data_IF_285290862992
#
_entry.id   IF_285290862992
#
_cell.length_a   1.000
_cell.length_b   1.000
_cell.length_c   1.000
_cell.angle_alpha   90.00
_cell.angle_beta   90.00
_cell.angle_gamma   90.00
#
_symmetry.space_group_name_H-M   'P 1'
#
loop_
_entity.id
_entity.type
_entity.pdbx_description
1 polymer ?
#
# COMPACT_ATOMS: atom_id res chain seq x y z
N UNK A 1 -25.40 22.51 1.69
CA UNK A 1 -25.95 23.80 0.75
C UNK A 1 -27.15 24.38 1.59
N UNK A 2 -26.55 25.42 1.51
CA UNK A 2 -28.45 26.17 1.15
C UNK A 2 -28.69 25.82 -0.03
N UNK A 3 -30.35 25.21 -0.45
CA UNK A 3 -30.96 25.06 -1.91
C UNK A 3 -31.04 26.37 -2.15
N UNK A 4 -30.11 27.07 -3.22
CA UNK A 4 -29.80 28.23 -4.44
C UNK A 4 -31.47 28.66 -4.41
N UNK A 5 -32.20 29.05 -3.83
CA UNK A 5 -33.30 29.87 -3.64
C UNK A 5 -34.17 30.43 -5.17
N UNK A 6 -33.59 30.37 -6.41
CA UNK A 6 -34.23 30.66 -7.26
C UNK A 6 -33.32 30.36 -8.20
N UNK A 7 -33.81 29.53 -9.17
CA UNK A 7 -32.62 28.92 -10.56
C UNK A 7 -33.39 30.48 -11.49
N UNK A 8 -32.00 31.09 -11.96
CA UNK A 8 -32.53 32.34 -12.62
C UNK A 8 -32.09 32.03 -14.00
N UNK A 9 -32.07 32.41 -14.92
CA UNK A 9 -31.41 32.33 -16.79
C UNK A 9 -30.27 32.60 -16.37
N UNK A 10 -29.84 33.20 -15.97
CA UNK A 10 -28.25 33.97 -15.95
C UNK A 10 -27.54 32.29 -14.84
N UNK A 11 -27.84 32.09 -13.74
CA UNK A 11 -27.79 30.82 -13.41
C UNK A 11 -27.26 29.92 -14.21
N UNK A 12 -28.34 29.32 -15.29
CA UNK A 12 -28.44 28.01 -16.16
C UNK A 12 -27.42 28.15 -17.01
N UNK A 13 -27.55 29.59 -17.51
CA UNK A 13 -26.15 29.76 -19.09
C UNK A 13 -24.70 29.74 -18.13
N UNK A 14 -25.03 30.34 -16.79
CA UNK A 14 -23.29 29.66 -16.34
C UNK A 14 -23.29 28.38 -16.34
N UNK A 15 -24.01 27.80 -15.73
CA UNK A 15 -24.19 26.22 -15.03
C UNK A 15 -24.75 25.42 -16.87
N UNK A 16 -24.61 26.02 -17.88
CA UNK A 16 -25.12 25.60 -19.11
C UNK A 16 -24.19 24.55 -20.17
N UNK A 17 -22.63 24.50 -19.50
CA UNK A 17 -22.05 23.95 -20.35
C UNK A 17 -22.03 21.67 -19.19
N UNK A 18 -22.29 22.23 -18.03
CA UNK A 18 -22.41 21.09 -16.81
C UNK A 18 -23.87 20.15 -17.49
N UNK A 19 -25.27 20.85 -17.48
CA UNK A 19 -26.52 20.62 -17.78
C UNK A 19 -25.85 19.87 -19.10
N UNK A 20 -25.54 20.23 -20.24
CA UNK A 20 -25.00 19.71 -21.54
C UNK A 20 -24.96 18.64 -21.12
N UNK A 21 -23.67 18.66 -20.42
CA UNK A 21 -22.66 17.23 -19.93
C UNK A 21 -23.64 16.13 -18.92
N UNK A 22 -24.37 16.71 -18.32
CA UNK A 22 -25.17 15.71 -17.27
C UNK A 22 -26.28 15.16 -18.24
N UNK A 23 -27.14 16.03 -19.33
CA UNK A 23 -28.22 15.52 -20.10
C UNK A 23 -27.42 14.58 -21.18
N UNK A 24 -26.51 14.05 -21.42
CA UNK A 24 -25.78 12.94 -21.77
C UNK A 24 -26.22 11.70 -20.78
N UNK A 25 -26.01 11.80 -19.93
CA UNK A 25 -26.27 10.70 -18.81
C UNK A 25 -27.63 10.56 -18.24
N UNK A 26 -28.29 11.32 -18.47
CA UNK A 26 -29.72 11.84 -18.14
C UNK A 26 -30.49 12.47 -18.89
N UNK A 27 -30.99 11.92 -19.89
CA UNK A 27 -31.67 12.70 -20.67
C UNK A 27 -32.95 12.88 -21.26
N UNK A 28 -33.90 12.18 -20.08
CA UNK A 28 -35.11 12.66 -19.54
C UNK A 28 -34.63 12.97 -17.81
N UNK A 29 -36.44 13.68 -17.35
CA UNK A 29 -36.92 14.39 -16.14
C UNK A 29 -36.52 13.19 -15.70
N UNK A 30 -37.07 12.19 -16.07
CA UNK A 30 -37.52 10.83 -15.29
C UNK A 30 -35.79 10.29 -14.79
N UNK A 31 -34.87 10.04 -15.86
CA UNK A 31 -33.65 9.70 -15.54
C UNK A 31 -32.87 10.51 -14.98
N UNK A 32 -33.61 11.74 -14.56
CA UNK A 32 -32.75 12.90 -13.83
C UNK A 32 -32.76 12.33 -12.11
N UNK A 33 -34.59 12.48 -12.22
CA UNK A 33 -35.47 12.31 -10.47
C UNK A 33 -35.03 10.54 -10.19
N UNK A 34 -34.84 9.95 -10.94
CA UNK A 34 -34.63 8.51 -10.60
C UNK A 34 -33.40 8.36 -10.11
N UNK A 35 -32.37 9.09 -9.92
CA UNK A 35 -31.05 9.36 -10.32
C UNK A 35 -31.11 10.58 -9.03
N UNK A 36 -31.51 11.17 -8.41
CA UNK A 36 -31.53 12.18 -7.36
C UNK A 36 -31.80 11.27 -6.49
N UNK A 37 -33.36 10.59 -6.55
CA UNK A 37 -33.77 9.68 -5.38
C UNK A 37 -32.43 8.74 -4.57
N UNK A 38 -32.07 8.00 -5.94
CA UNK A 38 -31.16 6.97 -5.72
C UNK A 38 -29.70 7.69 -4.75
N UNK A 39 -28.85 8.86 -5.35
CA UNK A 39 -28.51 9.38 -4.38
C UNK A 39 -28.46 10.61 -3.04
N UNK A 40 -29.92 10.52 -3.07
CA UNK A 40 -30.73 11.26 -1.66
C UNK A 40 -30.58 10.07 -0.77
N UNK A 41 -30.94 8.50 -1.14
CA UNK A 41 -31.30 7.59 -0.43
C UNK A 41 -29.44 7.35 0.31
N UNK A 42 -28.58 7.40 -0.76
CA UNK A 42 -27.46 7.03 -0.30
C UNK A 42 -26.71 7.91 0.35
N UNK A 43 -26.78 9.21 0.46
CA UNK A 43 -26.46 10.40 1.46
C UNK A 43 -27.10 9.82 2.36
N UNK A 44 -28.23 9.33 2.87
CA UNK A 44 -29.22 9.34 4.59
C UNK A 44 -28.51 8.17 4.72
N UNK A 45 -27.92 7.39 4.20
CA UNK A 45 -27.12 6.15 4.72
C UNK A 45 -25.86 6.30 6.33
N UNK A 46 -25.87 5.72 7.15
CA UNK A 46 -24.63 6.06 8.04
C UNK A 46 -23.46 5.72 6.62
N UNK A 47 -22.37 7.08 7.43
CA UNK A 47 -20.68 6.91 6.50
C UNK A 47 -20.59 5.87 6.88
N UNK A 48 -19.60 5.20 5.33
CA UNK A 48 -19.14 4.20 5.65
C UNK A 48 -17.37 4.22 6.27
N UNK A 49 -16.79 3.43 7.40
CA UNK A 49 -15.78 3.41 7.50
C UNK A 49 -14.38 3.96 6.84
N UNK A 50 -13.85 4.74 6.85
CA UNK A 50 -12.52 5.37 6.59
C UNK A 50 -11.68 4.70 7.39
N UNK A 51 -10.03 4.32 6.78
CA UNK A 51 -9.31 3.70 7.13
C UNK A 51 -7.43 4.59 6.82
N UNK A 52 -7.21 5.33 7.43
CA UNK A 52 -6.06 6.01 7.44
C UNK A 52 -4.79 5.48 7.58
N UNK A 53 -3.73 5.32 6.80
CA UNK A 53 -2.38 4.51 6.84
C UNK A 53 -1.62 5.06 6.02
N UNK A 54 -0.12 5.17 7.62
CA UNK A 54 0.62 6.20 6.74
C UNK A 54 1.88 5.29 6.48
N UNK A 55 3.58 5.68 6.42
CA UNK A 55 4.47 5.03 6.86
C UNK A 55 4.68 3.54 6.84
N UNK A 56 3.57 3.17 5.77
CA UNK A 56 4.03 1.13 5.35
C UNK A 56 4.91 1.29 5.23
N UNK A 57 6.03 1.62 4.26
CA UNK A 57 7.48 1.13 4.25
C UNK A 57 7.85 -0.29 3.91
N UNK A 58 6.92 -1.23 3.08
CA UNK A 58 6.64 -2.28 2.55
C UNK A 58 6.96 -3.51 3.97
N UNK A 59 6.36 -2.88 5.20
CA UNK A 59 5.97 -3.57 5.73
C UNK A 59 4.47 -4.65 5.77
N UNK A 60 4.51 -5.45 4.69
CA UNK A 60 3.44 -6.27 4.18
C UNK A 60 2.47 -7.31 4.73
N UNK A 61 2.97 -7.84 5.69
CA UNK A 61 2.69 -8.38 7.33
C UNK A 61 1.78 -7.85 8.16
N UNK A 62 2.61 -6.57 8.14
CA UNK A 62 1.61 -5.69 9.13
C UNK A 62 0.22 -4.90 8.64
N UNK A 63 0.70 -4.33 7.43
CA UNK A 63 0.08 -4.13 6.71
C UNK A 63 -1.55 -4.74 6.42
N UNK A 64 -1.26 -5.84 6.24
CA UNK A 64 -2.34 -7.33 5.88
C UNK A 64 -2.88 -7.53 7.14
N UNK A 65 -2.22 -7.64 8.42
CA UNK A 65 -2.66 -7.73 9.70
C UNK A 65 -3.79 -6.39 10.07
N UNK A 66 -3.63 -5.10 9.76
CA UNK A 66 -4.53 -4.04 10.11
C UNK A 66 -5.35 -3.84 9.15
N UNK A 67 -5.41 -4.17 7.30
CA UNK A 67 -6.70 -4.47 7.20
C UNK A 67 -7.64 -5.54 7.28
N UNK A 68 -7.16 -6.81 7.51
CA UNK A 68 -7.75 -7.91 8.37
C UNK A 68 -8.57 -7.03 9.48
N UNK A 69 -8.42 -7.10 10.71
CA UNK A 69 -8.58 -6.37 11.42
C UNK A 69 -9.22 -5.03 11.58
N UNK A 70 -9.25 -4.41 10.71
CA UNK A 70 -10.03 -3.31 10.11
C UNK A 70 -9.60 -1.92 11.28
N UNK A 71 -8.61 -2.15 11.63
CA UNK A 71 -7.89 -0.90 12.78
C UNK A 71 -8.63 -1.23 14.12
N UNK A 72 -9.07 -2.92 14.56
CA UNK A 72 -10.37 -3.34 15.71
C UNK A 72 -11.34 -3.25 15.13
N UNK A 73 -11.82 -2.02 14.29
CA UNK A 73 -13.15 -2.24 13.83
C UNK A 73 -14.15 -3.75 13.68
N UNK A 74 -13.34 -4.28 13.41
CA UNK A 74 -14.35 -5.87 13.17
C UNK A 74 -14.28 -5.99 14.91
N UNK A 75 -13.20 -5.93 15.90
CA UNK A 75 -13.41 -6.60 17.38
C UNK A 75 -14.20 -5.80 18.27
N UNK A 76 -14.49 -4.41 18.15
CA UNK A 76 -15.49 -3.16 18.09
C UNK A 76 -16.74 -3.92 17.59
N UNK A 77 -17.16 -4.34 16.68
CA UNK A 77 -18.09 -4.44 16.30
C UNK A 77 -18.50 -6.55 17.07
N UNK A 78 -17.80 -6.95 17.24
CA UNK A 78 -18.19 -8.26 17.96
C UNK A 78 -18.52 -7.88 18.79
N UNK A 79 -17.79 -7.05 19.51
CA UNK A 79 -17.92 -6.87 20.97
C UNK A 79 -19.39 -6.26 21.19
N UNK A 80 -19.66 -5.59 20.28
CA UNK A 80 -21.03 -4.59 20.19
C UNK A 80 -22.37 -5.55 19.94
N UNK A 81 -22.14 -6.59 19.39
CA UNK A 81 -23.25 -7.80 18.67
C UNK A 81 -23.40 -8.89 19.88
N UNK A 82 -22.19 -9.34 20.69
CA UNK A 82 -22.22 -10.38 21.52
C UNK A 82 -21.84 -10.24 22.64
N UNK A 83 -22.16 -8.60 23.49
CA UNK A 83 -21.91 -7.98 24.61
C UNK A 83 -21.96 -8.91 26.14
N UNK A 84 -23.30 -9.20 25.96
CA UNK A 84 -24.05 -10.46 26.57
C UNK A 84 -24.53 -11.41 26.54
N UNK A 85 -23.99 -11.67 25.42
CA UNK A 85 -24.04 -13.02 24.90
C UNK A 85 -22.87 -14.37 24.72
N UNK A 86 -21.76 -13.97 24.90
CA UNK A 86 -20.63 -14.52 24.98
C UNK A 86 -19.64 -13.89 25.24
N UNK A 87 -18.24 -14.78 25.74
CA UNK A 87 -17.61 -14.80 26.90
C UNK A 87 -16.58 -13.81 25.77
N UNK A 88 -15.08 -13.34 26.69
CA UNK A 88 -14.23 -12.80 26.10
C UNK A 88 -13.50 -13.38 24.99
N UNK A 89 -12.98 -14.76 25.88
CA UNK A 89 -12.29 -15.75 25.05
C UNK A 89 -12.80 -16.07 23.99
N UNK A 90 -14.46 -16.63 23.75
CA UNK A 90 -15.41 -16.88 22.77
C UNK A 90 -15.14 -15.44 21.56
N UNK A 91 -15.31 -14.17 21.62
CA UNK A 91 -15.17 -12.93 21.37
C UNK A 91 -13.86 -13.22 20.63
N UNK A 92 -12.77 -13.26 21.27
CA UNK A 92 -11.56 -13.48 21.00
C UNK A 92 -11.46 -14.45 19.67
N UNK A 93 -12.00 -15.57 19.96
CA UNK A 93 -11.90 -16.60 19.18
C UNK A 93 -12.41 -16.44 17.47
N UNK A 94 -13.85 -15.79 17.25
CA UNK A 94 -14.51 -15.17 16.42
C UNK A 94 -13.52 -14.26 15.75
N UNK A 95 -13.40 -13.40 15.98
CA UNK A 95 -11.67 -12.24 15.74
C UNK A 95 -11.31 -13.16 14.95
N UNK A 96 -10.33 -13.90 15.86
CA UNK A 96 -9.20 -14.72 15.00
C UNK A 96 -9.45 -15.45 13.74
N UNK A 97 -10.94 -15.57 14.07
CA UNK A 97 -11.39 -16.82 12.70
C UNK A 97 -11.78 -15.42 11.69
N UNK A 98 -12.45 -14.55 11.79
CA UNK A 98 -12.27 -13.38 10.56
C UNK A 98 -11.33 -12.88 9.99
N UNK A 99 -10.20 -12.85 10.92
CA UNK A 99 -9.14 -12.05 10.69
C UNK A 99 -8.10 -13.16 9.62
N UNK A 100 -8.15 -14.48 10.10
CA UNK A 100 -7.08 -15.49 9.82
C UNK A 100 -8.12 -16.99 9.46
N UNK A 101 -9.03 -17.09 8.26
CA UNK A 101 -10.00 -17.97 8.50
C UNK A 101 -9.13 -19.32 8.04
N UNK A 102 -8.59 -19.06 7.13
CA UNK A 102 -7.74 -20.48 6.21
C UNK A 102 -7.28 -21.04 8.00
N UNK A 103 -6.04 -20.39 8.25
CA UNK A 103 -4.97 -21.11 9.63
C UNK A 103 -5.99 -21.25 10.61
N UNK A 104 -6.99 -20.25 11.24
CA UNK A 104 -8.04 -20.64 12.10
C UNK A 104 -8.50 -22.32 12.08
N UNK A 105 -9.43 -22.48 10.58
CA UNK A 105 -9.86 -23.23 10.45
C UNK A 105 -9.27 -25.07 10.69
N UNK A 106 -8.13 -24.98 9.73
CA UNK A 106 -6.82 -25.61 10.31
C UNK A 106 -6.46 -26.15 11.51
N UNK A 107 -6.26 -24.89 12.77
CA UNK A 107 -6.17 -25.33 14.11
C UNK A 107 -7.42 -26.10 14.61
N UNK A 108 -8.66 -25.34 14.53
CA UNK A 108 -10.36 -26.06 15.16
C UNK A 108 -10.07 -27.34 14.19
N UNK A 109 -9.83 -27.98 13.01
CA UNK A 109 -9.96 -29.19 12.75
C UNK A 109 -8.85 -30.07 13.33
N UNK A 110 -8.12 -29.85 14.14
CA UNK A 110 -6.84 -30.83 14.60
C UNK A 110 -7.29 -30.99 16.12
N UNK A 111 -8.05 -30.26 16.60
CA UNK A 111 -8.62 -29.65 18.01
C UNK A 111 -10.52 -30.27 18.16
N UNK A 112 -10.83 -29.74 17.76
CA UNK A 112 -12.37 -30.04 17.51
C UNK A 112 -13.31 -31.39 17.71
N UNK A 113 -14.10 -31.71 18.37
CA UNK A 113 -14.51 -33.48 17.78
C UNK A 113 -15.54 -33.69 17.16
N UNK A 114 -16.62 -32.64 17.60
CA UNK A 114 -17.72 -32.35 16.98
C UNK A 114 -17.64 -31.10 15.63
N UNK A 115 -17.26 -31.42 14.47
CA UNK A 115 -16.61 -30.20 13.62
C UNK A 115 -18.57 -29.91 12.95
N UNK A 116 -19.28 -30.61 12.86
CA UNK A 116 -20.22 -30.61 12.50
C UNK A 116 -21.45 -29.26 13.36
N UNK A 117 -21.49 -29.54 14.58
CA UNK A 117 -21.69 -28.76 15.58
C UNK A 117 -21.05 -27.19 15.52
N UNK A 118 -20.12 -27.12 15.59
CA UNK A 118 -18.98 -26.29 15.46
C UNK A 118 -19.10 -25.59 14.20
N UNK A 119 -19.54 -25.90 13.39
CA UNK A 119 -19.69 -25.02 11.63
C UNK A 119 -21.19 -24.55 12.17
N UNK A 120 -22.10 -25.13 12.95
CA UNK A 120 -23.66 -24.49 12.76
C UNK A 120 -23.61 -23.68 13.87
N UNK A 121 -22.94 -23.28 15.02
CA UNK A 121 -22.73 -21.96 15.40
C UNK A 121 -22.15 -21.40 14.97
N UNK A 122 -20.44 -21.09 14.54
CA UNK A 122 -20.12 -20.83 13.90
C UNK A 122 -20.58 -19.50 12.95
N UNK A 123 -21.32 -20.44 11.62
CA UNK A 123 -21.89 -20.03 10.95
C UNK A 123 -22.95 -18.87 11.26
N UNK A 124 -23.39 -19.19 12.53
CA UNK A 124 -24.73 -18.40 12.95
C UNK A 124 -24.28 -17.13 13.41
N UNK A 125 -23.10 -17.03 14.21
CA UNK A 125 -22.25 -15.98 14.62
C UNK A 125 -21.69 -15.19 13.59
N UNK A 126 -21.27 -15.86 12.25
CA UNK A 126 -20.30 -14.76 11.46
C UNK A 126 -21.61 -14.07 10.34
N UNK A 127 -22.61 -14.63 10.22
CA UNK A 127 -23.91 -14.61 9.92
C UNK A 127 -24.28 -12.81 10.47
N UNK A 128 -24.46 -13.19 11.87
CA UNK A 128 -24.85 -12.00 12.44
C UNK A 128 -24.23 -11.01 12.57
N UNK A 129 -22.68 -11.27 12.58
CA UNK A 129 -21.73 -10.28 12.55
C UNK A 129 -22.08 -9.54 10.72
N UNK A 130 -21.98 -10.59 9.74
CA UNK A 130 -22.10 -10.08 8.59
C UNK A 130 -23.33 -9.31 8.40
N UNK A 131 -24.40 -9.46 8.84
CA UNK A 131 -25.65 -8.29 9.12
C UNK A 131 -25.20 -7.53 9.46
N UNK A 132 -24.67 -6.99 10.54
CA UNK A 132 -24.14 -6.02 11.09
C UNK A 132 -23.38 -4.89 10.27
N UNK A 133 -22.56 -5.24 10.44
CA UNK A 133 -21.51 -4.53 9.00
C UNK A 133 -22.10 -4.36 7.46
N UNK A 134 -22.86 -5.06 7.01
CA UNK A 134 -23.49 -4.63 5.78
C UNK A 134 -24.83 -3.33 6.10
N UNK A 135 -25.29 -3.63 7.44
CA UNK A 135 -26.31 -2.63 7.28
C UNK A 135 -26.37 -1.14 7.06
N UNK A 136 -25.06 -0.56 7.25
CA UNK A 136 -24.76 1.14 6.74
C UNK A 136 -24.50 0.47 5.11
N UNK A 137 -24.74 0.32 4.36
CA UNK A 137 -24.45 0.00 2.83
C UNK A 137 -26.32 -0.12 2.22
N UNK A 138 -25.47 -0.07 0.83
CA UNK A 138 -27.12 -0.47 -0.06
C UNK A 138 -27.14 -1.55 -0.97
N UNK A 139 -28.10 -2.55 -0.61
CA UNK A 139 -28.03 -4.20 -1.38
C UNK A 139 -27.55 -4.26 -2.36
N UNK A 140 -26.99 -3.21 -3.34
CA UNK A 140 -26.31 -3.22 -4.50
C UNK A 140 -24.64 -3.50 -4.37
N UNK A 141 -24.45 -2.60 -3.43
CA UNK A 141 -23.07 -1.94 -3.14
C UNK A 141 -22.41 -3.58 -2.18
N UNK A 142 -23.30 -4.45 -0.97
CA UNK A 142 -22.95 -5.54 -0.72
C UNK A 142 -23.00 -6.44 -1.42
N UNK A 143 -24.07 -6.40 -2.42
CA UNK A 143 -24.20 -7.84 -3.53
C UNK A 143 -23.06 -7.40 -4.35
N UNK A 144 -22.68 -6.79 -4.97
CA UNK A 144 -21.00 -6.43 -5.35
C UNK A 144 -19.49 -6.68 -4.95
N UNK A 145 -19.84 -7.18 -3.79
CA UNK A 145 -18.90 -7.21 -2.52
C UNK A 145 -18.60 -8.96 -2.37
N UNK A 146 -20.07 -9.74 -2.38
CA UNK A 146 -20.08 -10.79 -2.42
C UNK A 146 -19.42 -11.86 -3.38
N UNK A 147 -18.91 -12.78 -3.00
CA UNK A 147 -18.10 -13.98 -3.51
C UNK A 147 -18.86 -14.44 -4.76
N UNK A 148 -18.47 -14.54 -5.65
CA UNK A 148 -19.66 -14.94 -6.96
C UNK A 148 -20.36 -16.51 -6.86
N UNK A 149 -19.57 -17.30 -6.44
CA UNK A 149 -19.86 -18.68 -5.75
C UNK A 149 -21.24 -18.91 -4.75
N UNK A 150 -20.96 -18.11 -3.64
CA UNK A 150 -21.69 -18.16 -2.69
C UNK A 150 -22.76 -16.79 -2.58
N UNK A 151 -22.80 -15.78 -3.74
CA UNK A 151 -23.56 -14.27 -3.46
C UNK A 151 -25.16 -14.58 -3.35
N UNK A 152 -25.68 -15.54 -3.94
CA UNK A 152 -27.05 -15.93 -3.72
C UNK A 152 -27.40 -16.43 -2.19
N UNK A 153 -26.83 -17.08 -1.77
CA UNK A 153 -27.18 -18.15 -0.68
C UNK A 153 -26.17 -16.42 0.40
N UNK A 154 -25.57 -16.10 0.45
CA UNK A 154 -25.31 -14.77 1.24
C UNK A 154 -26.37 -13.57 1.38
N UNK A 155 -26.89 -13.40 0.47
CA UNK A 155 -28.01 -12.15 0.07
C UNK A 155 -29.17 -12.80 0.61
N UNK A 156 -29.62 -14.42 0.88
CA UNK A 156 -30.66 -15.10 1.64
C UNK A 156 -30.60 -14.67 3.02
N UNK A 157 -29.34 -15.15 3.57
CA UNK A 157 -29.00 -15.04 5.16
C UNK A 157 -28.91 -13.84 5.47
N UNK A 158 -28.53 -12.74 4.57
CA UNK A 158 -28.72 -10.80 5.12
C UNK A 158 -29.78 -10.47 5.47
N UNK A 159 -30.43 -10.85 4.48
CA UNK A 159 -31.70 -9.59 4.20
C UNK A 159 -33.31 -10.75 5.01
N UNK A 160 -33.20 -11.24 5.29
CA UNK A 160 -34.35 -12.49 5.84
C UNK A 160 -34.88 -12.07 7.37
N UNK A 161 -35.42 -11.01 7.71
CA UNK A 161 -35.50 -10.87 8.93
C UNK A 161 -35.98 -12.07 10.14
N UNK A 162 -35.06 -12.11 10.87
CA UNK A 162 -35.11 -13.38 12.04
C UNK A 162 -36.49 -12.62 13.03
N UNK A 163 -37.88 -11.86 12.56
CA UNK A 163 -39.08 -12.12 13.01
C UNK A 163 -40.00 -12.84 12.94
N UNK A 164 -39.62 -13.73 11.47
CA UNK A 164 -40.66 -14.86 11.14
C UNK A 164 -39.88 -16.07 11.20
N UNK A 165 -40.83 -16.73 12.80
CA UNK A 165 -40.55 -18.28 12.86
C UNK A 165 -39.83 -19.20 11.51
N UNK A 166 -41.18 -18.72 10.42
CA UNK A 166 -40.95 -19.59 9.31
C UNK A 166 -39.48 -19.56 8.26
N UNK A 167 -38.90 -18.41 8.44
CA UNK A 167 -37.98 -17.71 7.79
C UNK A 167 -36.34 -18.45 8.47
N UNK A 168 -36.71 -18.59 10.29
CA UNK A 168 -35.59 -19.09 10.98
C UNK A 168 -35.37 -20.25 10.31
N UNK A 169 -36.13 -21.40 10.06
CA UNK A 169 -36.45 -23.01 9.74
C UNK A 169 -35.51 -22.88 8.40
N UNK A 170 -35.90 -21.76 7.40
CA UNK A 170 -35.28 -21.44 6.43
C UNK A 170 -33.66 -21.40 6.27
N UNK A 171 -33.36 -20.59 7.42
CA UNK A 171 -32.45 -20.15 7.41
C UNK A 171 -31.46 -21.46 7.76
N UNK A 172 -31.82 -22.04 8.74
CA UNK A 172 -31.30 -23.54 9.66
C UNK A 172 -31.19 -24.50 8.31
N UNK A 173 -31.68 -24.20 7.22
CA UNK A 173 -31.60 -25.94 6.28
C UNK A 173 -30.76 -25.11 5.33
N UNK A 174 -30.78 -23.62 5.29
CA UNK A 174 -29.35 -23.55 4.35
C UNK A 174 -27.95 -23.45 4.96
N UNK A 175 -28.08 -23.58 6.19
CA UNK A 175 -26.83 -23.93 7.37
C UNK A 175 -26.26 -25.16 7.29
N UNK A 176 -27.49 -25.85 7.79
CA UNK A 176 -27.55 -27.69 7.35
C UNK A 176 -26.78 -28.20 6.07
N UNK A 177 -27.60 -27.15 5.14
CA UNK A 177 -27.23 -27.86 3.66
C UNK A 177 -26.12 -27.57 3.30
N UNK A 178 -25.34 -26.39 3.38
CA UNK A 178 -23.86 -25.86 3.50
C UNK A 178 -22.71 -27.05 4.29
N UNK A 179 -23.16 -27.69 5.48
CA UNK A 179 -22.73 -28.43 6.40
C UNK A 179 -22.36 -30.17 5.60
N UNK A 180 -23.61 -30.30 5.22
CA UNK A 180 -24.15 -31.80 4.75
C UNK A 180 -22.99 -31.93 3.36
N UNK A 181 -23.10 -30.32 2.26
CA UNK A 181 -22.58 -30.75 1.28
C UNK A 181 -20.80 -30.54 1.10
N UNK A 182 -20.45 -30.33 2.38
CA UNK A 182 -18.97 -30.78 2.91
C UNK A 182 -18.40 -28.91 2.17
N UNK A 183 -19.60 -28.07 2.23
CA UNK A 183 -18.70 -26.60 1.98
C UNK A 183 -18.37 -25.43 2.78
N UNK A 184 -18.51 -26.05 4.38
CA UNK A 184 -18.23 -25.06 5.13
C UNK A 184 -17.29 -24.29 5.90
N UNK A 185 -16.05 -24.92 5.17
CA UNK A 185 -14.77 -24.11 4.95
C UNK A 185 -14.92 -23.15 4.40
N UNK A 186 -15.01 -23.50 2.89
CA UNK A 186 -14.95 -22.54 1.78
C UNK A 186 -16.05 -21.42 1.97
N UNK A 187 -17.15 -21.36 2.32
CA UNK A 187 -18.25 -20.72 3.17
C UNK A 187 -17.78 -19.90 4.26
N UNK A 188 -17.26 -20.52 5.39
CA UNK A 188 -16.72 -19.63 6.46
C UNK A 188 -15.54 -18.40 5.67
N UNK A 189 -14.49 -19.10 5.55
CA UNK A 189 -13.69 -18.37 4.18
C UNK A 189 -14.01 -17.41 4.00
N UNK A 190 -15.07 -17.25 2.74
CA UNK A 190 -16.14 -16.43 2.49
C UNK A 190 -16.74 -15.38 3.09
N UNK A 191 -17.53 -15.75 4.10
CA UNK A 191 -18.04 -14.68 4.63
C UNK A 191 -17.33 -13.84 5.76
N UNK A 192 -15.84 -14.85 6.28
CA UNK A 192 -14.66 -13.73 6.85
C UNK A 192 -14.27 -12.72 5.99
N UNK A 193 -13.89 -13.20 4.47
CA UNK A 193 -13.88 -11.85 3.84
C UNK A 193 -14.53 -10.74 3.77
N UNK A 194 -15.65 -11.62 3.10
CA UNK A 194 -16.46 -10.59 2.99
C UNK A 194 -16.93 -9.17 4.27
N UNK A 195 -17.10 -9.87 5.42
CA UNK A 195 -16.77 -9.25 6.80
C UNK A 195 -15.73 -8.09 6.49
N UNK A 196 -14.02 -8.62 6.63
CA UNK A 196 -13.15 -7.77 6.62
C UNK A 196 -13.42 -6.98 5.43
N UNK A 197 -14.33 -7.10 4.06
CA UNK A 197 -14.75 -6.05 3.15
C UNK A 197 -15.22 -4.99 3.47
N UNK A 198 -16.70 -5.46 3.59
CA UNK A 198 -17.38 -4.67 4.00
C UNK A 198 -16.62 -3.37 5.65
N UNK A 199 -16.12 -3.92 6.20
CA UNK A 199 -15.79 -3.25 8.07
C UNK A 199 -15.07 -1.84 7.00
N UNK A 200 -14.36 -1.94 6.29
CA UNK A 200 -13.28 -1.04 5.46
C UNK A 200 -13.81 -0.67 4.46
N UNK A 201 -14.97 1.00 4.32
CA UNK A 201 -15.28 1.29 3.04
C UNK A 201 -14.68 1.60 2.01
N UNK A 202 -13.81 2.57 2.79
CA UNK A 202 -12.75 3.58 2.05
C UNK A 202 -11.04 3.48 2.62
N UNK A 203 -10.23 3.04 2.02
CA UNK A 203 -8.79 2.93 2.52
C UNK A 203 -7.97 4.68 2.07
N UNK A 204 -7.17 5.23 2.82
CA UNK A 204 -6.53 6.41 2.78
C UNK A 204 -5.32 5.92 2.91
N UNK A 205 -4.50 5.78 2.09
CA UNK A 205 -2.83 5.38 1.96
C UNK A 205 -2.28 6.97 2.20
N UNK A 206 -2.00 7.37 2.95
CA UNK A 206 -0.98 8.37 3.25
C UNK A 206 0.27 8.39 3.05
N UNK A 207 0.54 8.01 2.11
CA UNK A 207 2.18 7.58 1.93
C UNK A 207 3.04 6.93 2.14
N UNK A 208 4.31 6.86 1.40
CA UNK A 208 5.32 5.87 1.94
C UNK A 208 5.15 4.68 1.72
N UNK A 209 5.05 4.19 0.53
CA UNK A 209 4.59 2.48 0.58
C UNK A 209 5.47 1.61 0.41
N UNK A 210 6.95 2.51 0.46
CA UNK A 210 8.27 1.78 -0.64
C UNK A 210 9.01 2.07 0.61
N UNK A 211 10.39 1.55 0.14
CA UNK A 211 11.73 1.23 1.10
C UNK A 211 11.37 1.14 2.50
N UNK A 212 12.83 0.52 3.10
CA UNK A 212 13.10 -0.28 4.39
C UNK A 212 12.74 -1.57 4.65
N UNK A 213 10.99 -1.81 4.60
CA UNK A 213 10.65 -3.24 4.48
C UNK A 213 10.44 -4.05 3.48
N UNK A 214 10.52 -5.52 3.43
CA UNK A 214 10.98 -6.33 2.04
C UNK A 214 9.51 -6.06 1.21
N UNK A 215 8.25 -5.77 1.41
CA UNK A 215 7.21 -6.55 0.84
C UNK A 215 6.54 -5.51 0.62
N UNK A 216 7.32 -4.48 -0.29
CA UNK A 216 6.48 -3.29 -0.73
C UNK A 216 5.79 -3.57 -2.32
N UNK A 217 6.52 -4.43 -3.28
CA UNK A 217 5.78 -5.12 -4.59
C UNK A 217 4.77 -5.98 -4.33
N UNK A 218 4.33 -6.57 -2.51
CA UNK A 218 3.15 -7.24 -2.43
C UNK A 218 1.98 -6.35 -1.99
N UNK A 219 2.42 -5.50 -1.36
CA UNK A 219 1.41 -4.25 -0.89
C UNK A 219 0.64 -4.01 -2.31
N UNK A 220 1.26 -3.26 -2.76
CA UNK A 220 0.84 -2.99 -3.96
C UNK A 220 0.01 -3.88 -5.31
N UNK A 221 0.44 -5.29 -5.21
CA UNK A 221 -0.18 -6.06 -5.70
C UNK A 221 -1.60 -6.34 -5.28
N UNK A 222 -1.55 -6.01 -3.39
CA UNK A 222 -3.14 -6.24 -2.72
C UNK A 222 -3.94 -4.82 -3.45
N UNK A 223 -2.77 -3.92 -3.19
CA UNK A 223 -3.35 -2.13 -3.91
C UNK A 223 -4.24 -2.57 -5.28
N UNK A 224 -3.86 -2.59 -6.13
CA UNK A 224 -4.09 -2.87 -7.38
C UNK A 224 -5.32 -3.71 -7.54
N UNK A 225 -5.96 -4.56 -6.80
CA UNK A 225 -6.71 -5.57 -6.82
C UNK A 225 -7.79 -5.20 -5.45
N UNK A 226 -7.72 -3.70 -4.83
CA UNK A 226 -8.60 -3.70 -3.38
C UNK A 226 -9.54 -2.70 -4.21
N UNK A 227 -10.92 -2.61 -3.42
CA UNK A 227 -12.03 -2.46 -3.96
C UNK A 227 -12.26 -0.54 -3.78
N UNK A 228 -11.83 0.48 -3.36
CA UNK A 228 -11.78 1.39 -2.91
C UNK A 228 -10.66 2.34 -2.18
N UNK A 229 -9.76 2.95 -2.73
CA UNK A 229 -8.62 3.35 -2.09
C UNK A 229 -8.24 4.73 -2.85
N UNK A 230 -7.66 5.11 -2.26
CA UNK A 230 -6.80 6.34 -2.42
C UNK A 230 -5.60 6.34 -2.31
N UNK A 231 -4.19 7.22 -2.79
CA UNK A 231 -3.02 7.08 -1.95
C UNK A 231 -2.68 8.78 -2.53
N UNK A 232 -1.72 9.71 -1.09
CA UNK A 232 -1.59 10.50 -1.07
C UNK A 232 0.43 10.23 -1.31
N UNK A 233 0.78 11.00 -2.51
CA UNK A 233 2.40 10.18 -2.94
C UNK A 233 3.35 10.94 -1.45
N UNK A 234 3.83 10.10 -0.86
CA UNK A 234 5.09 10.06 -0.08
C UNK A 234 6.66 10.49 -1.16
N UNK A 235 7.38 10.66 -0.39
CA UNK A 235 8.71 10.74 -1.19
C UNK A 235 9.40 10.12 -1.35
N UNK A 236 8.61 8.45 -1.05
CA UNK A 236 9.52 7.39 -1.04
C UNK A 236 8.70 6.76 -2.61
N UNK A 237 7.35 6.99 -2.93
CA UNK A 237 6.28 7.24 -3.69
C UNK A 237 6.81 7.31 -5.00
N UNK A 238 7.16 9.21 -4.66
CA UNK A 238 7.67 9.62 -5.74
C UNK A 238 9.23 9.27 -6.44
N UNK A 239 10.27 8.84 -5.42
CA UNK A 239 11.07 8.41 -6.07
C UNK A 239 11.08 7.22 -7.17
N UNK A 240 10.24 6.17 -6.80
CA UNK A 240 9.99 5.22 -7.27
C UNK A 240 9.29 5.36 -8.74
N UNK A 241 8.36 6.36 -8.36
CA UNK A 241 7.68 6.83 -10.10
C UNK A 241 8.60 7.57 -10.54
N UNK A 242 9.84 8.05 -10.38
CA UNK A 242 10.80 8.66 -10.85
C UNK A 242 11.39 7.74 -11.21
N UNK A 243 12.22 6.43 -10.91
CA UNK A 243 13.15 5.30 -11.17
C UNK A 243 12.33 4.80 -12.33
N UNK A 244 11.23 4.10 -12.20
CA UNK A 244 10.40 3.75 -13.03
C UNK A 244 9.98 4.86 -14.33
N UNK A 245 10.20 5.57 -14.73
CA UNK A 245 10.42 6.94 -15.34
C UNK A 245 11.48 6.95 -16.19
N UNK A 246 12.93 6.42 -15.51
CA UNK A 246 13.80 6.40 -15.84
C UNK A 246 14.41 7.27 -15.63
N UNK A 247 14.69 7.85 -14.50
CA UNK A 247 15.31 8.97 -13.84
C UNK A 247 16.36 7.88 -13.06
N UNK A 248 17.73 8.52 -13.52
CA UNK A 248 18.91 7.81 -13.12
C UNK A 248 19.35 8.23 -11.55
N UNK A 249 18.85 9.07 -10.98
CA UNK A 249 19.46 10.01 -10.21
C UNK A 249 17.98 8.67 -8.78
N UNK A 250 17.09 9.08 -9.30
CA UNK A 250 15.98 8.62 -8.74
C UNK A 250 16.23 6.58 -8.62
N UNK A 251 16.82 5.86 -9.81
CA UNK A 251 17.16 5.12 -9.84
C UNK A 251 18.12 4.47 -8.47
N UNK A 252 19.25 5.02 -8.61
CA UNK A 252 20.49 5.25 -8.11
C UNK A 252 19.74 5.13 -6.69
N UNK A 253 19.04 6.30 -6.01
CA UNK A 253 18.35 6.53 -4.56
C UNK A 253 17.42 5.21 -4.31
N UNK A 254 17.05 4.54 -5.60
CA UNK A 254 15.86 3.65 -5.41
C UNK A 254 17.37 2.45 -4.26
N UNK A 255 17.84 2.39 -5.23
CA UNK A 255 18.81 1.27 -5.24
C UNK A 255 19.91 1.21 -3.94
N UNK A 256 19.99 2.02 -3.50
CA UNK A 256 21.11 2.89 -2.37
C UNK A 256 20.14 2.79 -1.41
N UNK A 257 18.50 2.76 -1.60
CA UNK A 257 18.00 2.60 0.03
C UNK A 257 17.43 1.10 0.67
N UNK A 258 17.32 0.41 -0.97
CA UNK A 258 17.25 -0.96 -0.53
C UNK A 258 18.34 -1.61 -0.26
N UNK A 259 19.72 -1.28 -0.31
CA UNK A 259 20.94 -1.98 -0.01
C UNK A 259 21.07 -1.41 1.84
N UNK A 260 20.86 -0.20 1.74
CA UNK A 260 20.49 0.75 3.31
C UNK A 260 19.92 -0.37 4.15
N UNK A 261 18.76 -0.66 3.60
CA UNK A 261 18.31 -1.38 4.65
C UNK A 261 18.15 -3.09 4.08
N UNK A 262 19.01 -3.93 3.28
CA UNK A 262 18.85 -4.83 2.89
C UNK A 262 17.65 -5.34 2.45
N UNK A 263 16.82 -4.78 1.92
CA UNK A 263 15.96 -4.91 1.31
C UNK A 263 16.26 -5.24 -0.43
N UNK A 264 16.94 -6.06 -0.95
CA UNK A 264 17.03 -6.60 -2.01
C UNK A 264 15.24 -7.13 -3.03
N UNK A 265 15.05 -8.12 -2.13
CA UNK A 265 14.28 -8.87 -2.34
C UNK A 265 13.31 -8.03 -3.54
N UNK A 266 12.33 -6.98 -2.89
CA UNK A 266 11.45 -6.02 -3.62
C UNK A 266 11.84 -5.63 -5.32
N UNK A 267 13.14 -5.54 -4.86
CA UNK A 267 13.71 -5.38 -6.61
C UNK A 267 14.03 -6.34 -7.16
N UNK A 268 14.50 -7.53 -7.14
CA UNK A 268 15.32 -8.71 -7.61
C UNK A 268 14.01 -10.07 -7.54
N UNK A 269 13.32 -10.17 -6.50
CA UNK A 269 12.07 -11.09 -6.64
C UNK A 269 11.02 -10.15 -6.88
N UNK A 270 10.42 -8.85 -6.47
CA UNK A 270 9.55 -8.40 -6.73
C UNK A 270 9.24 -7.84 -7.81
N UNK A 271 10.53 -7.01 -8.74
CA UNK A 271 10.34 -6.31 -9.82
C UNK A 271 11.40 -6.39 -10.84
N UNK A 272 11.95 -7.81 -10.69
CA UNK A 272 12.87 -8.43 -12.03
C UNK A 272 14.01 -7.21 -11.86
N UNK A 273 14.39 -6.99 -10.69
CA UNK A 273 15.62 -5.69 -11.59
C UNK A 273 17.19 -6.99 -11.43
N UNK A 274 17.87 -6.79 -12.24
CA UNK A 274 19.19 -7.54 -12.57
C UNK A 274 20.16 -6.82 -11.58
N UNK A 275 20.70 -7.13 -10.41
CA UNK A 275 21.72 -6.42 -9.43
C UNK A 275 22.93 -6.99 -9.70
N UNK A 276 23.06 -7.89 -10.53
CA UNK A 276 24.72 -8.66 -11.17
C UNK A 276 25.57 -7.60 -11.64
N UNK A 277 25.04 -6.86 -12.26
CA UNK A 277 26.08 -5.46 -12.90
C UNK A 277 26.98 -4.70 -11.37
N UNK A 278 25.59 -4.30 -10.63
CA UNK A 278 26.54 -3.65 -9.81
C UNK A 278 27.10 -4.60 -8.64
N UNK A 279 27.09 -5.74 -8.44
CA UNK A 279 27.00 -6.78 -7.55
C UNK A 279 29.10 -6.94 -8.35
N UNK A 280 28.63 -7.24 -9.71
CA UNK A 280 30.58 -7.23 -10.14
C UNK A 280 31.45 -5.90 -10.04
N UNK A 281 30.95 -4.74 -10.66
CA UNK A 281 31.61 -3.65 -10.09
C UNK A 281 31.77 -3.55 -8.60
N UNK A 282 31.21 -3.43 -7.91
CA UNK A 282 30.74 -3.46 -6.82
C UNK A 282 32.63 -3.98 -5.67
N UNK A 283 32.20 -5.48 -6.54
CA UNK A 283 33.45 -6.57 -6.15
C UNK A 283 34.84 -5.83 -6.43
N UNK A 284 34.97 -6.03 -7.75
CA UNK A 284 35.86 -5.57 -8.59
C UNK A 284 36.64 -4.40 -7.89
N UNK A 285 35.75 -2.82 -8.03
CA UNK A 285 35.98 -1.42 -7.54
C UNK A 285 36.65 -1.57 -5.86
N UNK A 286 35.71 -1.89 -5.30
CA UNK A 286 35.82 -1.98 -3.39
C UNK A 286 36.52 -3.25 -2.88
N UNK A 287 37.72 -4.01 -4.05
CA UNK A 287 38.23 -5.45 -3.76
C UNK A 287 38.45 -5.45 -2.15
N UNK A 288 39.15 -4.11 -2.08
CA UNK A 288 40.09 -4.23 -1.00
C UNK A 288 39.53 -3.58 0.11
N UNK A 289 38.32 -2.86 -0.03
CA UNK A 289 37.85 -2.06 0.65
C UNK A 289 36.74 -2.92 2.05
N UNK A 290 36.83 -2.73 3.05
CA UNK A 290 36.16 -3.02 4.28
C UNK A 290 34.51 -2.44 4.11
N UNK A 291 34.02 -1.07 3.29
CA UNK A 291 33.08 -0.51 3.31
C UNK A 291 32.07 -0.33 4.39
N UNK A 292 32.93 -0.15 5.69
CA UNK A 292 32.19 -0.88 6.81
C UNK A 292 31.04 0.27 7.46
N UNK A 293 31.03 1.42 6.74
CA UNK A 293 30.30 2.94 7.33
C UNK A 293 29.11 2.70 6.63
N UNK A 294 28.88 1.71 5.39
CA UNK A 294 28.03 1.41 4.60
C UNK A 294 26.97 0.34 4.68
N UNK A 295 26.91 -0.57 5.79
CA UNK A 295 26.49 -2.29 6.31
C UNK A 295 25.28 -1.69 6.57
N UNK A 296 24.61 -2.67 6.23
CA UNK A 296 23.21 -2.42 5.72
C UNK A 296 22.14 -2.03 7.85
N UNK A 297 21.87 -1.62 8.01
CA UNK A 297 20.78 -1.12 8.65
C UNK A 297 20.08 -2.36 9.22
N UNK A 298 20.39 -3.58 9.04
CA UNK A 298 19.09 -4.66 9.94
C UNK A 298 19.75 -5.17 11.22
N UNK A 299 18.50 -5.51 11.88
CA UNK A 299 18.57 -6.36 12.76
C UNK A 299 19.29 -7.35 13.18
N UNK A 300 20.37 -6.97 14.44
CA UNK A 300 21.70 -7.81 14.43
C UNK A 300 20.69 -9.39 14.58
N UNK A 301 20.00 -9.64 15.39
CA UNK A 301 19.19 -10.89 15.58
C UNK A 301 18.86 -11.38 14.06
N UNK A 302 18.59 -10.96 13.14
CA UNK A 302 18.71 -11.72 11.57
C UNK A 302 19.70 -12.59 11.29
N UNK A 303 19.39 -14.24 11.52
CA UNK A 303 20.58 -14.85 11.09
C UNK A 303 19.92 -15.24 9.41
N UNK A 304 19.35 -14.31 8.55
CA UNK A 304 19.47 -15.13 7.12
C UNK A 304 19.82 -14.34 6.73
N UNK A 305 20.81 -13.62 6.83
CA UNK A 305 22.05 -12.99 5.65
C UNK A 305 23.57 -13.77 6.21
N UNK A 306 24.66 -14.10 5.52
CA UNK A 306 25.71 -14.89 5.45
C UNK A 306 26.40 -13.35 5.31
N UNK A 307 28.09 -14.08 6.05
CA UNK A 307 28.52 -12.84 6.07
C UNK A 307 29.30 -12.35 4.85
N UNK A 308 28.99 -13.29 3.99
CA UNK A 308 29.99 -13.07 2.09
C UNK A 308 28.30 -12.11 1.40
N UNK A 309 27.14 -12.74 1.97
CA UNK A 309 26.25 -11.80 1.45
C UNK A 309 26.20 -10.10 2.27
N UNK A 310 26.17 -10.31 3.47
CA UNK A 310 26.49 -8.43 4.01
C UNK A 310 27.90 -7.65 3.61
N UNK A 311 28.68 -8.56 3.61
CA UNK A 311 29.71 -7.77 2.19
C UNK A 311 29.82 -7.25 1.22
N UNK A 312 28.94 -8.61 0.01
CA UNK A 312 28.80 -7.72 -0.92
C UNK A 312 27.39 -6.96 -1.09
N UNK A 313 26.34 -7.00 0.35
CA UNK A 313 25.65 -5.25 0.49
C UNK A 313 25.86 -4.56 0.49
N UNK A 314 27.21 -4.40 1.70
CA UNK A 314 28.25 -3.03 1.60
C UNK A 314 28.70 -2.29 0.91
N UNK A 315 29.71 -3.11 0.07
CA UNK A 315 30.46 -2.94 -1.48
C UNK A 315 29.33 -2.34 -2.51
N UNK A 316 28.16 -2.88 -2.29
CA UNK A 316 26.84 -2.42 -3.68
C UNK A 316 26.51 -1.11 -3.12
N UNK A 317 26.32 -0.89 -1.84
CA UNK A 317 25.57 0.07 -1.10
C UNK A 317 26.88 1.83 -1.51
N UNK A 318 28.04 1.43 -1.03
CA UNK A 318 28.81 2.29 -1.39
C UNK A 318 29.47 2.39 -2.37
N UNK A 319 29.42 1.52 -3.78
CA UNK A 319 29.32 2.00 -4.95
C UNK A 319 28.24 2.85 -5.49
N UNK A 320 27.00 2.25 -5.46
CA UNK A 320 25.45 3.37 -5.74
C UNK A 320 25.28 4.07 -5.15
N UNK A 321 25.86 4.73 -3.94
CA UNK A 321 25.60 6.10 -3.41
C UNK A 321 26.99 7.01 -3.74
N UNK A 322 27.85 6.48 -4.14
CA UNK A 322 28.99 7.38 -5.26
C UNK A 322 28.73 7.68 -6.13
N UNK A 323 28.06 6.93 -7.02
CA UNK A 323 27.15 7.00 -8.37
C UNK A 323 26.27 7.78 -7.81
N UNK A 324 25.40 7.76 -6.94
CA UNK A 324 24.15 8.66 -6.55
C UNK A 324 24.50 10.39 -6.73
N UNK A 325 25.69 10.37 -5.60
CA UNK A 325 26.12 11.58 -5.65
C UNK A 325 26.71 12.31 -6.84
N UNK A 326 27.30 11.91 -7.72
CA UNK A 326 27.40 12.29 -9.22
C UNK A 326 26.50 12.33 -9.73
N UNK A 327 25.50 11.72 -9.63
CA UNK A 327 24.37 11.81 -10.22
C UNK A 327 23.06 13.36 -9.47
N UNK A 328 22.98 13.48 -8.65
CA UNK A 328 22.89 14.36 -7.72
C UNK A 328 23.13 15.69 -8.48
N UNK A 329 24.52 15.86 -8.38
CA UNK A 329 25.00 16.99 -8.79
C UNK A 329 25.08 17.69 -10.22
N UNK A 330 24.75 16.41 -11.22
CA UNK A 330 24.19 16.88 -12.45
C UNK A 330 22.70 17.28 -12.71
N UNK A 331 21.84 16.46 -11.81
CA UNK A 331 20.69 17.42 -11.67
C UNK A 331 20.74 18.85 -11.15
N UNK A 332 21.43 19.08 -9.95
CA UNK A 332 21.83 20.37 -9.74
C UNK A 332 22.01 21.08 -10.18
N UNK A 333 23.33 20.94 -11.48
CA UNK A 333 23.87 21.47 -12.06
C UNK A 333 23.15 22.39 -12.85
N UNK A 334 22.25 21.22 -13.71
CA UNK A 334 21.04 21.59 -15.21
C UNK A 334 20.19 21.91 -14.68
N UNK A 335 19.51 22.52 -13.41
CA UNK A 335 18.64 23.16 -12.47
C UNK A 335 19.55 24.39 -11.50
N UNK A 336 19.98 25.00 -11.81
CA UNK A 336 20.40 26.19 -10.81
C UNK A 336 19.41 27.02 -9.95
N UNK A 337 18.21 27.03 -10.52
CA UNK A 337 16.72 27.87 -9.95
C UNK A 337 16.52 27.09 -8.63
N UNK A 338 16.44 26.26 -8.50
CA UNK A 338 16.62 25.02 -6.74
C UNK A 338 17.69 25.83 -6.01
N UNK A 339 18.32 26.35 -6.13
CA UNK A 339 19.78 26.98 -4.99
C UNK A 339 20.05 25.60 -4.37
N UNK A 340 20.41 24.22 -4.80
CA UNK A 340 20.67 23.37 -4.20
C UNK A 340 22.32 23.42 -4.40
N UNK A 341 22.96 24.18 -4.62
CA UNK A 341 24.34 23.62 -5.21
C UNK A 341 25.19 23.99 -3.56
N UNK A 342 24.86 24.04 -2.10
CA UNK A 342 25.72 23.68 -1.24
C UNK A 342 25.10 21.95 -0.85
N UNK A 343 24.36 21.01 -1.85
CA UNK A 343 24.40 20.00 -1.68
C UNK A 343 25.85 19.34 -2.26
N UNK A 344 26.45 19.83 -2.87
CA UNK A 344 27.53 19.34 -3.86
C UNK A 344 28.52 19.01 -2.66
N UNK A 345 28.80 18.17 -1.81
CA UNK A 345 29.51 17.38 -1.44
C UNK A 345 30.85 17.07 -1.23
N UNK A 346 31.28 16.30 -2.51
CA UNK A 346 32.02 16.05 -2.43
C UNK A 346 33.62 16.60 -2.95
N UNK A 347 33.21 17.86 -3.34
CA UNK A 347 33.74 18.97 -3.70
C UNK A 347 34.65 19.78 -2.60
N UNK A 348 33.61 19.57 -1.37
CA UNK A 348 34.06 20.14 -0.06
C UNK A 348 34.94 18.97 0.23
N UNK A 349 35.69 17.50 0.04
CA UNK A 349 36.82 16.68 0.87
C UNK A 349 38.20 17.16 0.22
N UNK A 350 38.84 17.29 1.86
CA UNK A 350 40.36 17.36 1.25
C UNK A 350 40.59 15.61 0.69
N UNK A 351 40.61 15.35 -0.05
CA UNK A 351 41.19 14.14 -0.14
C UNK A 351 42.87 13.49 0.02
N UNK A 352 43.47 14.35 0.44
CA UNK A 352 45.03 14.15 0.28
C UNK A 352 44.86 13.63 1.95
N UNK A 353 44.45 14.31 2.52
CA UNK A 353 44.31 14.80 3.87
C UNK A 353 43.35 13.67 4.55
N UNK A 354 42.52 13.51 3.96
CA UNK A 354 40.88 12.00 4.72
C UNK A 354 40.43 13.70 5.45
N UNK A 355 40.02 15.00 5.33
CA UNK A 355 39.05 15.48 5.84
C UNK A 355 37.86 16.35 5.19
N UNK A 356 36.83 16.43 5.66
CA UNK A 356 35.75 17.10 4.88
C UNK A 356 35.34 18.30 6.06
N UNK A 357 35.85 19.55 4.64
CA UNK A 357 35.64 20.81 5.06
C UNK A 357 34.09 21.72 4.93
N UNK A 358 33.60 22.34 6.28
CA UNK A 358 32.09 22.74 6.06
C UNK A 358 31.83 23.92 6.79
N UNK A 359 31.79 24.93 6.05
CA UNK A 359 31.95 26.29 6.87
C UNK A 359 33.08 26.77 7.27
N UNK A 360 34.17 26.40 6.44
CA UNK A 360 35.37 26.61 7.78
C UNK A 360 35.95 26.01 8.85
N UNK A 361 35.26 25.05 9.00
CA UNK A 361 35.40 24.02 9.72
C UNK A 361 35.85 22.45 8.89
N UNK A 362 37.08 21.56 9.61
CA UNK A 362 37.32 20.55 9.33
C UNK A 362 36.84 19.54 10.10
N UNK A 363 36.55 18.04 9.42
CA UNK A 363 36.24 17.02 10.36
C UNK A 363 36.86 15.83 9.81
N UNK A 364 37.52 15.03 10.37
CA UNK A 364 38.16 13.92 10.09
C UNK A 364 36.87 13.06 9.24
N UNK A 365 37.36 12.54 8.01
CA UNK A 365 36.52 11.53 7.31
C UNK A 365 36.30 10.30 8.40
N UNK A 366 35.50 9.86 8.20
CA UNK A 366 34.98 7.90 8.70
C UNK A 366 35.83 6.93 7.49
N UNK A 367 35.30 7.80 5.87
CA UNK A 367 35.95 7.21 5.13
C UNK A 367 36.50 7.41 4.28
N UNK A 368 37.65 7.13 3.58
CA UNK A 368 38.59 7.83 2.87
C UNK A 368 39.04 7.28 1.34
N UNK A 369 38.41 5.95 1.05
CA UNK A 369 38.89 5.46 -0.34
C UNK A 369 37.62 5.58 -1.30
N UNK A 370 37.69 6.20 -2.04
CA UNK A 370 37.20 7.15 -3.34
C UNK A 370 37.64 6.42 -4.50
N UNK A 371 38.03 5.21 -4.96
CA UNK A 371 38.82 4.89 -6.13
C UNK A 371 37.88 5.46 -7.32
N UNK A 372 36.28 5.63 -7.54
CA UNK A 372 36.20 6.52 -8.21
C UNK A 372 35.81 7.82 -8.86
N UNK A 373 36.47 8.50 -7.88
CA UNK A 373 36.36 9.85 -7.23
C UNK A 373 38.34 10.13 -7.88
N UNK A 374 37.51 11.39 -9.48
CA UNK A 374 38.54 12.40 -9.33
C UNK A 374 38.90 13.10 -8.88
N UNK A 375 40.01 13.50 -8.05
CA UNK A 375 39.52 15.32 -7.63
C UNK A 375 39.70 15.92 -8.22
N UNK A 376 39.93 16.27 -9.65
CA UNK A 376 39.99 17.43 -10.05
C UNK A 376 38.29 17.82 -10.71
N UNK A 377 37.74 16.84 -10.46
CA UNK A 377 36.34 16.74 -11.63
C UNK A 377 35.66 15.18 -10.36
N UNK A 378 35.29 15.76 -9.28
CA UNK A 378 34.29 14.75 -8.33
C UNK A 378 32.88 13.91 -8.24
N UNK A 379 32.65 14.85 -9.72
CA UNK A 379 31.04 14.51 -9.88
C UNK A 379 31.07 13.82 -11.31
N UNK A 380 32.25 13.57 -11.70
CA UNK A 380 32.43 12.81 -13.26
C UNK A 380 31.60 11.48 -13.17
N UNK A 381 31.08 10.81 -13.55
CA UNK A 381 31.31 9.66 -13.57
C UNK A 381 32.15 8.70 -14.54
N UNK A 382 32.66 7.43 -14.33
CA UNK A 382 33.32 6.92 -14.92
C UNK A 382 32.83 6.00 -16.40
N UNK A 383 33.55 5.76 -17.03
CA UNK A 383 32.89 5.10 -18.31
C UNK A 383 32.22 3.60 -17.76
N UNK A 384 33.25 2.96 -16.44
CA UNK A 384 32.48 1.66 -16.19
C UNK A 384 30.94 2.29 -15.55
N UNK A 385 30.88 3.46 -14.47
CA UNK A 385 29.64 3.71 -13.84
C UNK A 385 28.63 3.82 -14.68
N UNK A 386 28.75 4.34 -16.00
CA UNK A 386 28.10 5.11 -16.98
C UNK A 386 27.18 3.29 -17.39
N UNK A 387 28.64 2.59 -17.99
CA UNK A 387 27.28 1.98 -18.20
C UNK A 387 26.61 0.48 -17.26
N UNK A 388 27.33 0.68 -16.43
CA UNK A 388 26.39 0.02 -15.42
C UNK A 388 24.99 0.87 -15.03
N UNK A 389 25.37 1.91 -14.95
CA UNK A 389 23.89 2.75 -15.02
C UNK A 389 22.87 2.49 -16.23
N UNK A 390 23.65 2.12 -17.74
CA UNK A 390 22.82 1.91 -18.47
C UNK A 390 22.01 1.35 -18.32
N UNK A 391 22.50 -0.56 -18.48
CA UNK A 391 22.09 -1.63 -17.98
C UNK A 391 20.65 -1.60 -16.63
N UNK A 392 21.36 -1.29 -15.69
CA UNK A 392 20.05 -0.99 -14.23
C UNK A 392 19.34 0.15 -14.89
N UNK A 393 19.26 1.19 -15.76
CA UNK A 393 18.48 1.87 -16.36
C UNK A 393 17.90 1.27 -17.40
N UNK A 394 18.03 0.47 -17.79
CA UNK A 394 17.30 -0.98 -19.09
C UNK A 394 16.71 -1.79 -17.91
N UNK A 395 16.71 -2.15 -16.94
CA UNK A 395 15.78 -2.95 -16.08
C UNK A 395 14.61 -2.55 -15.10
N UNK A 396 14.71 -1.23 -14.80
CA UNK A 396 13.64 -0.34 -14.06
C UNK A 396 12.78 -0.25 -15.58
N UNK A 397 13.34 0.57 -16.45
CA UNK A 397 12.33 1.30 -17.87
C UNK A 397 11.86 -0.38 -18.39
N UNK A 398 12.18 -1.37 -18.09
CA UNK A 398 11.60 -2.40 -18.90
C UNK A 398 10.82 -3.42 -17.90
N UNK A 399 10.67 -3.18 -16.65
CA UNK A 399 9.86 -4.13 -15.59
C UNK A 399 8.35 -3.32 -15.71
N UNK A 400 7.94 -4.62 -16.43
CA UNK A 400 6.05 -4.48 -16.63
C UNK A 400 5.21 -4.88 -14.92
N UNK A 401 5.66 -5.32 -14.46
CA UNK A 401 5.19 -5.50 -12.90
C UNK A 401 5.38 -4.06 -12.02
N UNK A 402 6.78 -2.93 -12.12
CA UNK A 402 6.73 -2.12 -11.60
C UNK A 402 6.10 -0.83 -12.41
N UNK A 403 5.80 -1.19 -13.77
CA UNK A 403 4.84 -0.10 -13.99
C UNK A 403 3.60 0.04 -14.28
N UNK A 404 3.18 -1.28 -13.88
CA UNK A 404 2.02 -1.88 -13.59
C UNK A 404 1.14 -1.17 -11.83
N UNK A 405 2.32 -1.03 -11.21
CA UNK A 405 2.66 -0.65 -9.87
C UNK A 405 2.54 1.28 -10.00
N UNK A 406 2.78 1.75 -10.94
CA UNK A 406 3.36 3.20 -10.33
C UNK A 406 2.13 3.54 -11.53
N UNK A 407 1.47 2.72 -12.31
CA UNK A 407 0.33 3.28 -13.06
C UNK A 407 -0.72 3.03 -12.14
N UNK A 408 -1.07 1.95 -10.94
CA UNK A 408 -1.56 2.39 -10.44
C UNK A 408 -1.63 3.51 -9.09
N UNK A 409 -0.87 4.12 -9.02
CA UNK A 409 -0.40 4.82 -8.33
C UNK A 409 -0.64 6.78 -8.74
N UNK A 410 -0.69 6.39 -10.00
CA UNK A 410 -1.24 7.51 -10.70
C UNK A 410 -2.52 7.66 -10.94
N UNK A 411 -3.15 6.47 -10.85
CA UNK A 411 -4.89 6.35 -11.27
C UNK A 411 -5.63 6.57 -10.00
N UNK A 412 -4.75 5.96 -8.77
CA UNK A 412 -5.60 6.02 -7.49
C UNK A 412 -4.74 6.89 -6.65
N UNK A 413 -3.84 8.11 -6.57
CA UNK A 413 -3.29 8.48 -6.42
C UNK A 413 -2.80 10.42 -6.35
N UNK A 414 -2.22 10.96 -6.13
CA UNK A 414 -2.23 12.09 -5.70
C UNK A 414 -1.31 12.86 -4.99
N UNK A 415 -0.74 14.33 -4.96
CA UNK A 415 -0.26 15.31 -3.74
C UNK A 415 -0.89 15.45 -2.87
N UNK A 416 -2.06 15.59 -3.27
CA UNK A 416 -3.14 15.67 -1.94
C UNK A 416 -4.64 15.33 -2.65
N UNK A 417 -5.38 14.89 -1.47
CA UNK A 417 -6.69 14.98 -1.38
C UNK A 417 -7.74 15.44 -0.53
N UNK A 418 -9.20 15.95 -1.14
CA UNK A 418 -9.52 17.01 -0.46
C UNK A 418 -10.98 16.18 -0.45
N UNK A 419 -11.48 15.69 1.10
CA UNK A 419 -12.53 14.42 1.01
C UNK A 419 -13.23 15.08 2.43
N UNK A 420 -14.79 14.81 2.73
CA UNK A 420 -15.22 14.70 4.01
C UNK A 420 -14.56 15.30 5.11
N UNK A 421 -14.27 17.09 4.33
CA UNK A 421 -13.87 17.87 5.55
C UNK A 421 -12.33 17.70 5.64
N UNK A 422 -11.74 17.06 5.16
CA UNK A 422 -10.10 16.62 5.45
C UNK A 422 -9.42 17.03 4.24
N UNK A 423 -8.16 17.64 4.69
CA UNK A 423 -7.26 17.91 3.60
C UNK A 423 -6.10 16.69 3.89
N UNK A 424 -6.04 15.20 2.80
CA UNK A 424 -5.13 14.63 3.14
C UNK A 424 -4.52 14.64 2.57
N UNK A 425 -2.63 14.94 2.64
CA UNK A 425 -1.23 14.75 2.03
C UNK A 425 -0.68 14.06 3.22
N UNK A 426 0.71 13.82 2.70
CA UNK A 426 1.78 13.06 3.08
C UNK A 426 2.79 13.74 3.63
N UNK A 427 3.64 14.80 2.30
CA UNK A 427 5.03 15.39 2.80
C UNK A 427 4.51 17.02 2.60
N UNK A 428 5.53 17.40 2.00
CA UNK A 428 5.39 18.90 1.79
C UNK A 428 4.45 19.48 0.38
N UNK A 429 3.01 19.93 0.58
CA UNK A 429 2.35 19.74 -0.57
C UNK A 429 3.16 21.52 -1.00
N UNK A 430 3.91 21.90 -1.83
CA UNK A 430 3.78 23.52 -2.33
C UNK A 430 2.65 24.31 -2.29
N UNK A 431 2.95 25.12 -1.52
CA UNK A 431 2.08 26.36 -1.67
C UNK A 431 1.81 27.75 -2.52
N UNK A 432 3.19 27.89 -2.54
CA UNK A 432 3.68 29.15 -3.36
C UNK A 432 4.57 28.94 -4.74
N UNK A 433 4.16 29.80 -5.45
CA UNK A 433 5.67 29.65 -6.70
C UNK A 433 6.67 29.30 -6.57
#
# INVERSE_FOLDING_TARGET
MPIRTSITKETVIEDLRYLQLLSCGYPTIGDACREIINLEAILNLPKGTEHFLTDIHGEYDAFQHVLRNGSGSVKRKVNEIFDRALRESEKKEICTLIYYPKEKLRLVKAKEKDLDDWYLITLNLLIKVCQNVSSKYTRSKVHKAMPVEFAYIIQELLHESTIDPNKHAYIDVIIRTIISTKRADEFITAICNLIQRLTIDSLHIVGDIYDRGPGAHLIMDLLCDYHHFDIQWGNHDILWMGAASGNNCCIANVIRMSMRYGNMATLEDGYGINLLPLATFAMDTYADDSCTVFAPKIDTTDETHSKKTLRLITQMHKAITIIQFKLEADIINRRPEFGMEDRKLLEKIDFERGVFIYDGKEYEMRETSFPTVDPSNPYRLTEEEKELMEKIHASFVNSEKLKKHIHCLFTHGGMYLVCNSNLLYHASVPLNE
#
